data_IF_959043027358
#
_entry.id   IF_959043027358
#
_cell.length_a   1.000
_cell.length_b   1.000
_cell.length_c   1.000
_cell.angle_alpha   90.00
_cell.angle_beta   90.00
_cell.angle_gamma   90.00
#
_symmetry.space_group_name_H-M   'P 1'
#
loop_
_entity.id
_entity.type
_entity.pdbx_description
1 polymer ?
#
# COMPACT_ATOMS: atom_id res chain seq x y z
N UNK A 1 -60.38 -24.25 0.54
CA UNK A 1 -59.66 -23.34 0.81
C UNK A 1 -58.39 -23.90 1.67
N UNK A 2 -56.97 -23.37 1.21
CA UNK A 2 -56.16 -23.54 2.40
C UNK A 2 -56.16 -22.47 3.28
N UNK A 3 -55.89 -23.40 4.61
CA UNK A 3 -55.52 -22.18 6.04
C UNK A 3 -54.19 -21.85 5.95
N UNK A 4 -53.87 -20.51 5.85
CA UNK A 4 -52.72 -19.74 6.28
C UNK A 4 -52.14 -19.85 7.32
N UNK A 5 -51.37 -20.76 7.72
CA UNK A 5 -50.35 -20.55 8.92
C UNK A 5 -49.35 -19.50 9.12
N UNK A 6 -49.35 -18.69 10.11
CA UNK A 6 -48.52 -17.84 10.67
C UNK A 6 -47.65 -18.59 11.57
N UNK A 7 -46.18 -18.45 10.31
CA UNK A 7 -44.74 -18.64 11.37
C UNK A 7 -44.48 -17.55 12.11
N UNK A 8 -44.52 -17.23 13.46
CA UNK A 8 -43.83 -16.66 14.25
C UNK A 8 -43.18 -17.28 14.62
N UNK A 9 -41.64 -16.89 14.57
CA UNK A 9 -40.12 -17.32 15.58
C UNK A 9 -39.45 -15.97 15.92
N UNK A 10 -38.91 -16.02 16.77
CA UNK A 10 -38.42 -14.52 17.14
C UNK A 10 -36.69 -14.42 16.42
N UNK A 11 -36.83 -13.00 16.09
CA UNK A 11 -35.04 -13.07 15.30
C UNK A 11 -34.27 -13.70 15.95
N UNK A 12 -33.31 -14.99 16.11
CA UNK A 12 -32.50 -15.35 16.31
C UNK A 12 -31.54 -14.08 15.94
N UNK A 13 -30.75 -13.57 17.01
CA UNK A 13 -29.66 -12.56 17.02
C UNK A 13 -28.35 -13.39 17.15
N UNK A 14 -27.57 -13.44 16.26
CA UNK A 14 -26.43 -14.43 15.46
C UNK A 14 -25.30 -13.23 16.81
N UNK A 15 -24.97 -14.26 17.47
CA UNK A 15 -23.73 -13.47 19.00
C UNK A 15 -22.32 -13.16 18.31
N UNK A 16 -22.21 -13.58 17.00
CA UNK A 16 -21.10 -13.37 15.66
C UNK A 16 -21.36 -11.89 15.20
N UNK A 17 -22.39 -11.48 15.02
CA UNK A 17 -23.35 -10.58 14.41
C UNK A 17 -23.05 -8.65 14.67
N UNK A 18 -22.14 -8.38 13.85
CA UNK A 18 -21.45 -7.13 14.30
C UNK A 18 -21.98 -6.19 14.39
N UNK A 19 -21.69 -5.30 15.80
CA UNK A 19 -22.63 -4.30 15.99
C UNK A 19 -22.40 -3.54 14.48
N UNK A 20 -23.75 -3.00 14.43
CA UNK A 20 -24.12 -1.65 13.65
C UNK A 20 -23.60 -0.24 13.98
N UNK A 21 -22.35 -0.26 13.30
CA UNK A 21 -21.16 0.52 13.80
C UNK A 21 -21.84 2.35 13.50
N UNK A 22 -23.04 2.45 12.98
CA UNK A 22 -24.01 3.53 12.40
C UNK A 22 -24.61 4.08 13.99
N UNK A 23 -24.27 3.12 15.02
CA UNK A 23 -25.31 3.81 15.90
C UNK A 23 -24.52 4.90 16.75
N UNK A 24 -25.40 5.82 17.74
CA UNK A 24 -24.73 7.01 18.27
C UNK A 24 -23.66 6.63 19.36
N UNK A 25 -23.63 5.68 19.90
CA UNK A 25 -22.18 4.74 20.79
C UNK A 25 -21.03 5.06 20.21
N UNK A 26 -21.21 4.46 18.66
CA UNK A 26 -19.52 4.20 17.64
C UNK A 26 -19.39 5.53 17.28
N UNK A 27 -20.29 6.75 17.10
CA UNK A 27 -20.23 7.81 16.27
C UNK A 27 -19.54 8.75 17.50
N UNK A 28 -20.36 8.57 18.10
CA UNK A 28 -19.47 9.21 19.83
C UNK A 28 -17.86 9.25 20.17
N UNK A 29 -17.66 7.59 20.04
CA UNK A 29 -16.29 6.76 20.39
C UNK A 29 -15.50 7.18 19.29
N UNK A 30 -15.58 7.43 18.03
CA UNK A 30 -15.45 8.13 16.77
C UNK A 30 -14.67 9.62 16.71
N UNK A 31 -15.42 10.23 16.95
CA UNK A 31 -15.20 11.77 17.44
C UNK A 31 -14.22 12.54 18.81
N UNK A 32 -14.58 11.56 19.67
CA UNK A 32 -13.43 11.12 20.82
C UNK A 32 -12.17 10.74 20.31
N UNK A 33 -11.99 9.99 19.63
CA UNK A 33 -10.92 9.21 19.16
C UNK A 33 -9.44 9.91 18.63
N UNK A 34 -8.34 10.64 19.53
CA UNK A 34 -7.30 10.64 18.53
C UNK A 34 -7.09 10.72 17.56
N UNK A 35 -7.27 11.38 16.19
CA UNK A 35 -6.93 10.79 15.19
C UNK A 35 -5.48 10.89 15.54
N UNK A 36 -4.56 9.96 15.19
CA UNK A 36 -2.97 9.66 15.20
C UNK A 36 -3.16 9.57 13.45
N UNK A 37 -2.96 10.92 13.13
CA UNK A 37 -3.02 10.91 11.26
C UNK A 37 -1.45 10.23 11.11
N UNK A 38 -1.57 8.91 10.61
CA UNK A 38 -0.15 8.11 10.23
C UNK A 38 0.64 8.90 9.97
N UNK A 39 2.32 8.02 10.14
CA UNK A 39 3.44 8.19 9.89
C UNK A 39 3.77 9.83 8.92
N UNK A 40 4.42 10.48 9.67
CA UNK A 40 4.75 11.86 8.95
C UNK A 40 4.93 12.01 7.56
N UNK A 41 4.45 12.90 6.60
CA UNK A 41 4.54 12.71 5.36
C UNK A 41 6.38 13.04 4.93
N UNK A 42 7.29 11.96 4.82
CA UNK A 42 8.58 12.18 3.93
C UNK A 42 8.40 13.21 2.67
N UNK A 43 9.34 14.00 2.90
CA UNK A 43 9.57 14.87 1.90
C UNK A 43 9.75 14.79 0.51
N UNK A 44 10.85 13.47 0.51
CA UNK A 44 10.36 12.60 -0.72
C UNK A 44 10.14 11.44 -0.63
N UNK A 45 9.17 11.08 -1.12
CA UNK A 45 8.67 9.34 -1.18
C UNK A 45 8.72 8.83 -2.67
N UNK A 46 9.22 7.57 -2.44
CA UNK A 46 9.58 6.49 -3.51
C UNK A 46 8.65 6.46 -4.24
N UNK A 47 8.46 7.19 -5.49
CA UNK A 47 7.83 6.94 -6.59
C UNK A 47 7.40 5.87 -6.98
N UNK A 48 6.67 5.08 -6.92
CA UNK A 48 6.30 3.47 -7.10
C UNK A 48 5.92 3.83 -9.34
N UNK A 49 6.47 3.41 -9.46
CA UNK A 49 6.43 4.02 -11.32
C UNK A 49 6.83 2.22 -11.97
N UNK A 50 5.73 1.34 -12.74
CA UNK A 50 6.13 0.29 -13.45
C UNK A 50 6.75 0.46 -14.43
N UNK A 51 7.83 -0.12 -14.62
CA UNK A 51 8.83 0.03 -15.85
C UNK A 51 9.09 -1.78 -16.25
N UNK A 52 9.40 -1.81 -17.37
CA UNK A 52 9.41 -3.26 -17.94
C UNK A 52 11.14 -3.89 -17.83
N UNK A 53 11.48 -4.24 -17.63
CA UNK A 53 12.45 -4.80 -17.56
C UNK A 53 12.89 -5.73 -18.40
N UNK A 54 14.24 -5.94 -19.07
CA UNK A 54 14.63 -7.27 -19.64
C UNK A 54 14.78 -8.35 -19.10
N UNK A 55 14.34 -9.89 -19.48
CA UNK A 55 13.88 -11.08 -18.57
C UNK A 55 15.61 -11.49 -17.81
N UNK A 56 16.36 -11.50 -18.90
CA UNK A 56 17.80 -11.63 -17.95
C UNK A 56 18.00 -10.83 -17.04
N UNK A 57 18.15 -9.62 -17.04
CA UNK A 57 18.43 -8.51 -16.08
C UNK A 57 17.27 -9.07 -15.12
N UNK A 58 16.25 -8.98 -14.86
CA UNK A 58 15.14 -9.55 -14.13
C UNK A 58 15.65 -10.84 -13.26
N UNK A 59 16.13 -12.01 -14.08
CA UNK A 59 17.00 -12.99 -13.65
C UNK A 59 17.90 -12.46 -12.87
N UNK A 60 19.07 -11.87 -13.20
CA UNK A 60 20.15 -11.45 -12.35
C UNK A 60 19.54 -11.18 -11.44
N UNK A 61 18.84 -9.59 -11.02
CA UNK A 61 19.13 -9.59 -10.35
C UNK A 61 17.63 -10.05 -8.85
N UNK A 62 17.06 -11.22 -9.50
CA UNK A 62 16.53 -11.59 -8.49
C UNK A 62 17.05 -12.86 -8.14
N UNK A 63 17.75 -13.14 -8.69
CA UNK A 63 19.23 -14.46 -8.39
C UNK A 63 19.81 -13.91 -7.10
N UNK A 64 20.11 -13.03 -6.96
CA UNK A 64 20.72 -12.01 -5.63
C UNK A 64 19.75 -11.86 -4.74
N UNK A 65 18.85 -12.77 -4.36
CA UNK A 65 17.59 -12.96 -3.65
C UNK A 65 16.92 -11.31 -3.15
N UNK A 66 16.09 -11.46 -1.86
CA UNK A 66 15.05 -10.52 -1.79
C UNK A 66 15.93 -9.03 -1.80
N UNK A 67 15.07 -7.82 -1.76
CA UNK A 67 15.27 -6.58 -1.87
C UNK A 67 16.28 -6.57 -3.20
N UNK A 68 16.13 -7.15 -4.38
CA UNK A 68 16.35 -6.82 -5.80
C UNK A 68 16.40 -5.22 -6.15
N UNK A 69 15.23 -5.15 -6.03
CA UNK A 69 14.57 -3.86 -6.65
C UNK A 69 15.31 -2.74 -5.61
N UNK A 70 15.68 -2.29 -4.55
CA UNK A 70 16.53 -1.66 -3.50
C UNK A 70 18.03 -1.62 -4.39
N UNK A 71 18.42 -3.15 -4.78
CA UNK A 71 19.64 -2.68 -5.64
C UNK A 71 19.54 -2.05 -6.35
N UNK A 72 18.53 -2.58 -7.62
CA UNK A 72 18.47 -1.81 -8.32
C UNK A 72 18.48 -0.61 -8.44
N UNK A 73 17.55 0.16 -7.81
CA UNK A 73 17.68 1.53 -7.52
C UNK A 73 18.80 1.86 -7.24
N UNK A 74 19.97 1.27 -5.98
CA UNK A 74 21.20 1.63 -6.02
C UNK A 74 21.91 1.92 -7.38
N UNK A 75 22.11 0.39 -8.08
CA UNK A 75 22.98 0.57 -9.37
C UNK A 75 22.31 1.48 -10.60
N UNK A 76 21.11 2.24 -10.30
CA UNK A 76 20.31 3.45 -11.05
C UNK A 76 21.29 4.77 -10.67
N UNK A 77 21.34 4.76 -9.24
CA UNK A 77 21.92 6.05 -8.97
C UNK A 77 23.04 6.23 -8.77
N UNK A 78 23.58 5.59 -8.98
CA UNK A 78 25.28 5.21 -9.04
C UNK A 78 25.70 5.92 -10.76
N UNK A 79 25.21 4.63 -11.40
CA UNK A 79 24.86 5.48 -13.34
C UNK A 79 24.57 6.89 -13.54
N UNK A 80 23.54 7.00 -12.66
CA UNK A 80 23.59 8.76 -13.31
C UNK A 80 24.21 9.77 -12.50
N UNK A 81 24.75 9.25 -11.54
CA UNK A 81 25.66 10.32 -10.76
C UNK A 81 27.00 9.98 -11.62
N UNK A 82 27.07 9.19 -12.33
CA UNK A 82 28.57 8.44 -13.28
C UNK A 82 28.34 9.48 -14.66
N UNK A 83 27.33 9.08 -14.85
CA UNK A 83 27.03 10.10 -16.42
C UNK A 83 27.10 12.00 -16.75
N UNK A 84 26.67 11.89 -15.10
CA UNK A 84 26.65 13.37 -15.00
C UNK A 84 28.01 14.10 -14.89
N UNK A 85 28.81 13.36 -13.98
CA UNK A 85 29.96 13.73 -14.03
C UNK A 85 31.10 13.57 -15.26
N UNK A 86 30.73 12.86 -16.39
CA UNK A 86 31.04 12.42 -17.59
C UNK A 86 30.93 13.78 -18.18
N UNK A 87 29.30 13.93 -18.22
CA UNK A 87 28.80 15.34 -18.91
C UNK A 87 29.65 16.55 -18.25
N UNK A 88 29.76 16.64 -17.15
CA UNK A 88 31.00 17.71 -16.49
C UNK A 88 31.65 18.17 -17.31
N UNK A 89 32.41 17.06 -17.31
CA UNK A 89 33.77 16.98 -17.69
C UNK A 89 33.83 17.35 -19.52
N UNK A 90 33.20 16.88 -19.93
CA UNK A 90 33.17 17.20 -21.49
C UNK A 90 32.28 18.48 -22.17
N UNK A 91 32.11 19.14 -21.04
CA UNK A 91 31.81 20.57 -21.30
C UNK A 91 32.34 21.35 -21.12
N UNK A 92 33.35 21.16 -19.72
CA UNK A 92 34.71 22.18 -19.60
C UNK A 92 36.19 22.01 -20.55
N UNK A 93 35.74 21.09 -21.57
CA UNK A 93 36.70 20.85 -22.17
C UNK A 93 36.22 21.68 -24.26
#
# INVERSE_FOLDING_TARGET
MPVKKKGSSPAWVDEDDAPDLSAPEWAQAFDKAPVRRGRPPLNRTKASTTVRLDPDILEYLRAGGPGWQTRLNAFLREAIAAEQNQRSRKHTS
#
